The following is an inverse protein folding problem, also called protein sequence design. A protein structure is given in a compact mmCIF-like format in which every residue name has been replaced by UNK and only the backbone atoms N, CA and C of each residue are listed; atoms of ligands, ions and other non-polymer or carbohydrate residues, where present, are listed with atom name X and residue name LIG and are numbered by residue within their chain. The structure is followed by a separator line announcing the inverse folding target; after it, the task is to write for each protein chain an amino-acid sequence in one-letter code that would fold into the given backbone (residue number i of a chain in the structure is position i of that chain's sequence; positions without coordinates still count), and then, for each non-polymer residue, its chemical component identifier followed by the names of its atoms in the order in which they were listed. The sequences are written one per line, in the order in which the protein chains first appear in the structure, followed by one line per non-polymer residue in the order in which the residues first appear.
data_IF_761518493415
#
_entry.id   IF_761518493415
#
_cell.length_a   1.000
_cell.length_b   1.000
_cell.length_c   1.000
_cell.angle_alpha   90.00
_cell.angle_beta   90.00
_cell.angle_gamma   90.00
#
_symmetry.space_group_name_H-M   'P 1'
#
loop_
_entity.id
_entity.type
_entity.pdbx_description
1 polymer ?
#
# COMPACT_ATOMS: atom_id res chain seq x y z
N UNK A 1 -0.68 7.86 -15.95
CA UNK A 1 -1.44 9.33 -16.19
C UNK A 1 -2.09 9.98 -15.71
N UNK A 2 -1.24 11.23 -15.68
CA UNK A 2 -2.54 12.30 -14.88
C UNK A 2 -3.82 12.01 -14.53
N UNK A 3 -4.52 11.84 -12.98
CA UNK A 3 -5.30 11.41 -12.40
C UNK A 3 -5.55 10.18 -12.59
N UNK A 4 -4.68 9.24 -13.12
CA UNK A 4 -4.56 7.39 -12.96
C UNK A 4 -4.42 7.40 -11.54
N UNK A 5 -5.20 6.04 -11.33
CA UNK A 5 -4.67 5.32 -10.03
C UNK A 5 -4.00 4.19 -9.92
N UNK A 6 -3.63 4.39 -8.43
CA UNK A 6 -2.65 3.04 -8.14
C UNK A 6 -3.01 2.25 -7.05
N UNK A 7 -3.76 1.45 -7.61
CA UNK A 7 -3.97 0.15 -6.88
C UNK A 7 -3.32 -0.79 -6.54
N UNK A 8 -2.82 -0.55 -4.93
CA UNK A 8 -2.03 -1.32 -4.34
C UNK A 8 -2.35 -2.50 -3.22
N UNK A 9 -2.23 -3.67 -3.28
CA UNK A 9 -2.57 -4.69 -2.07
C UNK A 9 -1.12 -5.04 -1.58
N UNK A 10 -0.62 -4.19 -0.21
CA UNK A 10 0.43 -4.25 0.42
C UNK A 10 0.61 -5.41 1.03
N UNK A 11 1.84 -5.97 0.89
CA UNK A 11 1.58 -7.56 1.48
C UNK A 11 3.13 -8.20 1.79
N UNK A 12 3.85 -8.22 2.94
CA UNK A 12 2.75 -8.56 4.28
C UNK A 12 2.95 -6.97 4.68
N UNK A 13 2.20 -6.79 5.43
CA UNK A 13 1.86 -5.23 6.08
C UNK A 13 2.44 -6.09 8.10
N UNK A 14 2.58 -7.38 7.83
CA UNK A 14 3.02 -7.41 9.10
C UNK A 14 4.21 -8.41 9.27
N UNK A 15 5.32 -8.12 10.04
CA UNK A 15 6.52 -9.45 9.43
C UNK A 15 6.40 -10.90 9.57
N UNK A 16 6.98 -11.40 8.53
CA UNK A 16 7.23 -12.48 8.27
C UNK A 16 8.10 -13.70 8.35
N UNK A 17 9.33 -12.50 9.63
CA UNK A 17 10.54 -12.94 9.71
C UNK A 17 11.49 -12.29 8.78
N UNK A 18 12.53 -11.85 9.66
CA UNK A 18 14.07 -10.95 9.46
C UNK A 18 14.70 -11.01 8.01
N UNK A 19 14.34 -12.01 7.12
CA UNK A 19 14.86 -12.44 6.11
C UNK A 19 14.44 -12.23 4.40
N UNK A 20 13.02 -11.97 4.32
CA UNK A 20 12.71 -12.15 3.17
C UNK A 20 12.97 -12.94 2.23
N UNK A 21 12.57 -12.99 0.79
CA UNK A 21 11.34 -12.45 0.45
C UNK A 21 10.07 -12.90 0.71
N UNK A 22 8.66 -12.60 0.92
CA UNK A 22 8.46 -11.26 0.90
C UNK A 22 8.83 -10.41 1.73
N UNK A 23 9.51 -9.49 1.76
CA UNK A 23 9.90 -8.56 2.65
C UNK A 23 8.73 -7.90 2.86
N UNK A 24 8.48 -7.35 4.43
CA UNK A 24 7.27 -6.85 4.98
C UNK A 24 7.32 -5.22 4.36
N UNK A 25 6.19 -4.50 4.07
CA UNK A 25 5.74 -3.46 3.26
C UNK A 25 4.99 -2.55 4.79
N UNK A 26 5.54 -1.42 5.31
CA UNK A 26 5.01 -1.03 6.22
C UNK A 26 4.10 0.21 5.07
N UNK A 27 2.82 0.73 6.31
CA UNK A 27 1.94 2.26 5.82
C UNK A 27 3.45 2.94 5.69
N UNK A 28 4.01 3.19 6.19
CA UNK A 28 5.13 4.59 6.54
C UNK A 28 5.56 4.14 5.48
N UNK A 29 6.22 3.12 4.90
CA UNK A 29 7.10 3.47 3.71
C UNK A 29 6.39 4.00 2.40
N UNK A 30 5.07 3.29 2.01
CA UNK A 30 4.09 3.92 1.15
C UNK A 30 4.13 5.01 1.66
N UNK A 31 3.27 5.55 2.53
CA UNK A 31 3.25 7.15 2.64
C UNK A 31 4.53 7.97 2.73
N UNK A 32 6.06 7.73 2.82
CA UNK A 32 6.95 8.63 2.00
C UNK A 32 7.23 8.08 0.74
N UNK A 33 6.99 7.07 0.38
CA UNK A 33 7.12 6.66 -0.97
C UNK A 33 6.14 7.56 -1.81
N UNK A 34 5.02 7.92 -1.80
CA UNK A 34 3.97 7.95 -2.88
C UNK A 34 3.02 9.28 -2.13
N UNK A 35 2.72 9.35 -0.64
CA UNK A 35 1.94 10.50 0.14
C UNK A 35 2.52 11.95 0.35
N UNK A 36 4.22 11.92 0.04
CA UNK A 36 4.57 12.83 0.50
C UNK A 36 5.81 13.04 -0.70
N UNK A 37 6.30 14.17 -0.42
CA UNK A 37 7.06 15.23 -1.60
C UNK A 37 6.44 16.03 -2.90
N UNK A 38 7.25 16.50 -3.38
CA UNK A 38 6.38 16.91 -4.49
C UNK A 38 5.89 16.26 -5.96
N UNK A 39 4.92 16.37 -6.18
CA UNK A 39 3.69 15.84 -7.14
C UNK A 39 3.41 14.26 -6.10
N UNK A 40 3.11 14.37 -4.86
CA UNK A 40 2.77 13.52 -4.24
C UNK A 40 0.87 13.23 -4.69
N UNK A 41 0.95 11.48 -4.84
CA UNK A 41 -0.55 11.14 -4.43
C UNK A 41 -1.43 11.66 -3.71
N UNK A 42 -2.74 11.36 -3.91
CA UNK A 42 -3.42 11.61 -2.97
C UNK A 42 -3.97 9.91 -2.41
N UNK A 43 -4.43 9.91 -1.43
CA UNK A 43 -4.84 8.78 -1.12
C UNK A 43 -6.45 8.89 -1.23
N UNK A 44 -6.95 7.96 -1.29
CA UNK A 44 -8.40 8.29 -2.22
C UNK A 44 -9.02 6.70 -1.00
N UNK A 45 -8.45 5.53 -1.16
CA UNK A 45 -9.12 4.09 -0.60
C UNK A 45 -8.05 3.46 0.61
N UNK A 46 -8.19 3.05 1.96
CA UNK A 46 -7.43 2.49 2.63
C UNK A 46 -8.28 1.64 3.45
N UNK A 47 -7.76 0.18 3.15
CA UNK A 47 -8.41 -0.83 3.86
C UNK A 47 -7.65 -2.09 4.17
N UNK A 48 -7.92 -2.88 5.31
CA UNK A 48 -7.31 -3.92 5.62
C UNK A 48 -8.72 -4.93 4.89
N UNK A 49 -8.06 -5.74 3.98
CA UNK A 49 -9.24 -6.57 2.80
C UNK A 49 -9.65 -7.72 4.10
N UNK A 50 -11.03 -7.65 3.89
CA UNK A 50 -11.93 -8.91 5.11
C UNK A 50 -12.11 -9.79 3.94
N UNK A 51 -12.04 -10.09 3.12
CA UNK A 51 -11.89 -11.27 1.89
C UNK A 51 -10.21 -12.25 1.95
N UNK A 52 -9.65 -11.80 2.80
CA UNK A 52 -7.98 -12.16 2.28
C UNK A 52 -7.98 -13.65 2.67
N UNK A 53 -7.25 -14.31 2.02
CA UNK A 53 -7.04 -15.85 2.51
C UNK A 53 -6.72 -15.76 3.79
N UNK A 54 -6.89 -17.25 4.42
CA UNK A 54 -6.35 -17.51 5.75
C UNK A 54 -5.54 -17.18 5.85
N UNK A 55 -4.10 -17.38 5.32
CA UNK A 55 -2.93 -17.25 5.40
C UNK A 55 -2.66 -15.95 5.57
N UNK A 56 -3.39 -14.57 4.81
CA UNK A 56 -2.91 -13.30 4.64
C UNK A 56 -4.02 -12.16 5.20
N UNK A 57 -5.13 -13.19 6.16
CA UNK A 57 -6.10 -12.57 6.72
C UNK A 57 -5.04 -11.35 7.65
N UNK A 58 -5.16 -9.78 7.95
CA UNK A 58 -4.66 -9.25 8.66
C UNK A 58 -3.21 -8.73 8.41
N UNK A 59 -2.80 -9.73 6.95
CA UNK A 59 -1.39 -9.04 7.07
C UNK A 59 -1.20 -8.48 5.61
N UNK A 60 -2.48 -7.68 4.63
CA UNK A 60 -2.49 -6.93 3.65
C UNK A 60 -3.42 -5.85 4.19
N UNK A 61 -2.85 -4.83 3.24
CA UNK A 61 -3.27 -3.46 3.23
C UNK A 61 -3.67 -3.26 1.65
N UNK A 62 -4.79 -2.79 1.83
CA UNK A 62 -5.28 -2.15 0.06
C UNK A 62 -4.94 -0.61 -0.04
N UNK A 63 -4.64 -0.14 -0.75
CA UNK A 63 -4.54 1.43 -0.79
C UNK A 63 -5.03 2.22 -2.28
N UNK A 64 -5.48 2.65 -2.64
CA UNK A 64 -6.19 3.18 -4.12
C UNK A 64 -5.53 4.73 -3.23
N UNK A 65 -4.48 4.95 -4.36
CA UNK A 65 -3.63 6.26 -4.60
C UNK A 65 -4.08 6.93 -5.78
N UNK A 66 -4.32 7.97 -6.16
CA UNK A 66 -4.67 9.01 -7.16
C UNK A 66 -3.55 9.99 -8.04
N UNK A 67 -2.99 9.62 -8.48
CA UNK A 67 -1.96 10.83 -9.31
C UNK A 67 -2.48 11.71 -9.63
N UNK A 68 -1.67 12.95 -9.11
CA UNK A 68 -1.90 14.12 -9.43
C UNK A 68 -2.44 14.46 -10.55
N UNK A 69 -2.96 15.86 -10.87
CA UNK A 69 -3.55 16.12 -12.55
C UNK A 69 -2.03 16.78 -13.12
N UNK A 70 -1.37 17.57 -12.17
CA UNK A 70 0.02 17.82 -12.94
C UNK A 70 0.80 17.38 -13.40
#
# INVERSE_FOLDING_TARGET
RPGGLLVGLWFPASDPGENGPPYRVRREDVSRLFLRGRGAFELVHEEQPPDSIPRRLGRERLMILRKPLR
#
